data_IF_960853917729
#
_entry.id   IF_960853917729
#
_cell.length_a   1.000
_cell.length_b   1.000
_cell.length_c   1.000
_cell.angle_alpha   90.00
_cell.angle_beta   90.00
_cell.angle_gamma   90.00
#
_symmetry.space_group_name_H-M   'P 1'
#
loop_
_entity.id
_entity.type
_entity.pdbx_description
1 polymer ?
#
# COMPACT_ATOMS: atom_id res chain seq x y z
N UNK A 1 -27.62 -17.91 16.71
CA UNK A 1 -26.50 -16.39 17.43
C UNK A 1 -25.59 -16.85 17.44
N UNK A 2 -24.47 -16.35 16.30
CA UNK A 2 -23.12 -16.77 15.68
C UNK A 2 -22.52 -17.97 15.16
N UNK A 3 -23.32 -17.41 14.01
CA UNK A 3 -22.44 -18.54 12.75
C UNK A 3 -21.15 -17.72 12.46
N UNK A 4 -20.46 -16.82 12.72
CA UNK A 4 -19.18 -16.18 12.68
C UNK A 4 -18.06 -16.80 12.96
N UNK A 5 -17.78 -17.81 13.03
CA UNK A 5 -16.60 -18.61 13.82
C UNK A 5 -16.73 -20.30 12.88
N UNK A 6 -17.23 -20.05 12.07
CA UNK A 6 -17.23 -21.05 10.84
C UNK A 6 -16.81 -20.39 9.74
N UNK A 7 -15.44 -19.90 9.36
CA UNK A 7 -15.01 -19.55 8.19
C UNK A 7 -13.90 -20.74 7.70
N UNK A 8 -14.85 -21.25 7.11
CA UNK A 8 -15.03 -22.77 6.26
C UNK A 8 -14.15 -22.55 4.67
N UNK A 9 -13.60 -22.87 4.24
CA UNK A 9 -13.42 -22.94 2.71
C UNK A 9 -14.74 -22.17 1.61
N UNK A 10 -15.96 -23.13 1.97
CA UNK A 10 -17.05 -23.55 1.71
C UNK A 10 -18.03 -22.23 1.70
N UNK A 11 -17.98 -21.57 2.90
CA UNK A 11 -18.55 -20.58 3.54
C UNK A 11 -18.02 -19.23 2.50
N UNK A 12 -16.45 -19.24 2.48
CA UNK A 12 -15.78 -17.96 1.90
C UNK A 12 -16.02 -18.37 0.60
N UNK A 13 -16.17 -19.52 -0.50
CA UNK A 13 -16.40 -19.15 -1.64
C UNK A 13 -17.95 -18.94 -1.48
N UNK A 14 -18.88 -19.60 -0.88
CA UNK A 14 -20.32 -19.00 -0.97
C UNK A 14 -20.33 -17.48 -1.13
N UNK A 15 -19.45 -16.44 -0.92
CA UNK A 15 -19.50 -14.80 -0.33
C UNK A 15 -18.86 -14.09 -1.65
N UNK A 16 -18.09 -15.14 -2.52
CA UNK A 16 -16.81 -14.52 -3.08
C UNK A 16 -17.46 -13.08 -4.23
N UNK A 17 -18.58 -13.36 -4.44
CA UNK A 17 -19.78 -12.04 -5.34
C UNK A 17 -19.52 -10.87 -4.44
N UNK A 18 -19.74 -10.62 -3.19
CA UNK A 18 -19.58 -9.92 -2.78
C UNK A 18 -18.32 -9.14 -2.01
N UNK A 19 -17.42 -10.13 -1.95
CA UNK A 19 -16.17 -9.29 -1.95
C UNK A 19 -15.59 -9.36 -3.13
N UNK A 20 -15.54 -9.49 -4.51
CA UNK A 20 -15.27 -9.20 -5.86
C UNK A 20 -15.85 -7.72 -6.02
N UNK A 21 -17.41 -7.71 -5.58
CA UNK A 21 -18.42 -6.48 -5.89
C UNK A 21 -16.95 -5.11 -4.80
N UNK A 22 -17.18 -5.36 -3.50
CA UNK A 22 -16.65 -4.73 -3.27
C UNK A 22 -15.42 -3.88 -3.30
N UNK A 23 -14.20 -4.95 -3.59
CA UNK A 23 -12.83 -5.02 -3.82
C UNK A 23 -12.69 -3.92 -5.17
N UNK A 24 -13.45 -4.05 -6.13
CA UNK A 24 -13.95 -3.43 -7.50
C UNK A 24 -14.12 -2.26 -7.04
N UNK A 25 -16.02 -2.00 -6.65
CA UNK A 25 -16.69 -1.23 -6.29
C UNK A 25 -15.83 0.45 -5.65
N UNK A 26 -15.17 -0.18 -4.71
CA UNK A 26 -14.45 0.80 -3.41
C UNK A 26 -13.58 1.74 -4.18
N UNK A 27 -12.16 1.36 -4.96
CA UNK A 27 -11.59 1.92 -6.12
C UNK A 27 -11.94 2.42 -6.91
N UNK A 28 -12.94 1.96 -7.88
CA UNK A 28 -13.69 2.58 -9.10
C UNK A 28 -14.24 4.04 -7.99
N UNK A 29 -15.30 3.72 -7.58
CA UNK A 29 -15.66 5.01 -6.46
C UNK A 29 -14.90 6.06 -6.27
N UNK A 30 -13.78 5.66 -5.64
CA UNK A 30 -12.68 6.84 -5.23
C UNK A 30 -11.85 7.55 -6.07
N UNK A 31 -11.53 6.26 -7.55
CA UNK A 31 -11.27 7.32 -8.95
C UNK A 31 -12.35 8.27 -9.32
N UNK A 32 -13.52 7.55 -9.57
CA UNK A 32 -14.71 8.50 -9.98
C UNK A 32 -14.65 10.08 -9.33
N UNK A 33 -14.80 9.88 -8.16
CA UNK A 33 -14.14 11.32 -7.17
C UNK A 33 -13.44 12.24 -7.12
N UNK A 34 -12.19 11.39 -7.35
CA UNK A 34 -10.86 12.40 -7.53
C UNK A 34 -10.82 12.73 -8.86
N UNK A 35 -11.55 12.37 -10.03
CA UNK A 35 -11.72 12.84 -11.20
C UNK A 35 -12.44 14.00 -11.43
N UNK A 36 -13.93 13.90 -10.57
CA UNK A 36 -14.76 15.13 -9.73
C UNK A 36 -14.17 16.16 -9.51
N UNK A 37 -13.21 15.45 -8.55
CA UNK A 37 -12.51 16.78 -7.84
C UNK A 37 -11.41 17.79 -8.17
N UNK A 38 -10.98 17.17 -9.59
CA UNK A 38 -10.04 17.84 -10.29
C UNK A 38 -8.64 18.08 -9.83
N UNK A 39 -8.32 17.18 -9.05
CA UNK A 39 -7.20 17.26 -8.07
C UNK A 39 -5.92 16.60 -8.27
N UNK A 40 -5.94 16.25 -9.71
CA UNK A 40 -4.70 15.79 -10.25
C UNK A 40 -3.04 16.49 -10.24
N UNK A 41 -2.00 16.21 -9.66
CA UNK A 41 -0.84 16.76 -10.05
C UNK A 41 0.25 16.11 -10.48
N UNK A 42 0.67 16.47 -11.20
CA UNK A 42 2.24 16.35 -11.99
C UNK A 42 3.57 15.63 -10.56
N UNK A 43 3.66 14.60 -10.12
CA UNK A 43 4.99 14.25 -9.67
C UNK A 43 5.71 14.37 -9.98
N UNK A 44 6.77 15.22 -9.59
CA UNK A 44 8.01 15.74 -10.60
C UNK A 44 9.42 14.39 -10.20
N UNK A 45 9.40 14.05 -8.65
CA UNK A 45 9.87 12.66 -8.13
C UNK A 45 9.57 11.11 -9.00
N UNK A 46 8.56 11.63 -9.54
CA UNK A 46 8.31 9.84 -9.77
C UNK A 46 8.34 9.76 -11.82
N UNK A 47 8.09 11.23 -11.95
CA UNK A 47 7.54 11.48 -13.73
C UNK A 47 6.02 10.98 -13.72
N UNK A 48 5.43 10.77 -12.62
CA UNK A 48 3.91 10.27 -12.98
C UNK A 48 2.78 11.08 -12.74
N UNK A 49 1.43 11.21 -13.34
CA UNK A 49 0.30 11.58 -12.06
C UNK A 49 0.21 11.11 -10.70
N UNK A 50 -0.88 12.20 -9.70
CA UNK A 50 -0.76 11.71 -8.35
C UNK A 50 -1.15 12.76 -8.22
N UNK A 51 -2.09 12.17 -7.20
CA UNK A 51 -3.16 13.24 -6.27
C UNK A 51 -2.39 13.45 -4.64
N UNK A 52 -3.02 14.61 -4.33
CA UNK A 52 -2.81 15.02 -2.99
C UNK A 52 -1.63 15.56 -2.72
N UNK A 53 -0.97 15.84 -3.93
CA UNK A 53 0.49 16.87 -3.45
C UNK A 53 0.26 18.43 -3.01
N UNK A 54 -0.88 18.99 -3.63
CA UNK A 54 -0.58 20.12 -3.28
C UNK A 54 -1.89 20.37 -2.75
N UNK A 55 -3.03 19.86 -2.49
CA UNK A 55 -4.50 19.75 -1.86
C UNK A 55 -4.25 18.99 -1.06
N UNK A 56 -3.94 19.37 0.98
CA UNK A 56 -4.36 18.72 1.92
C UNK A 56 -5.76 18.01 2.30
N UNK A 57 -6.87 18.10 1.74
CA UNK A 57 -8.08 17.69 2.18
C UNK A 57 -8.16 16.84 1.44
N UNK A 58 -7.52 16.46 -0.02
CA UNK A 58 -7.39 15.32 -1.07
C UNK A 58 -6.29 14.36 -0.21
N UNK A 59 -5.29 15.21 -0.36
CA UNK A 59 -4.07 13.73 0.20
C UNK A 59 -5.01 13.47 1.63
N UNK A 60 -5.61 13.71 2.92
CA UNK A 60 -6.65 13.10 3.42
C UNK A 60 -7.45 12.53 3.20
N UNK A 61 -8.95 12.84 2.63
CA UNK A 61 -9.32 12.32 2.14
C UNK A 61 -9.41 10.87 1.39
N UNK A 62 -8.65 10.72 0.66
CA UNK A 62 -8.43 9.93 -0.60
C UNK A 62 -7.17 9.09 -0.07
N UNK A 63 -6.24 9.52 0.54
CA UNK A 63 -4.93 8.76 0.73
C UNK A 63 -4.49 7.92 2.34
N UNK A 64 -4.76 9.36 3.66
CA UNK A 64 -4.34 8.95 4.42
C UNK A 64 -5.53 8.44 5.09
N UNK A 65 -6.89 8.81 5.28
CA UNK A 65 -8.22 7.86 6.21
C UNK A 65 -8.12 6.77 5.55
N UNK A 66 -8.61 6.42 4.02
CA UNK A 66 -8.71 5.11 3.79
C UNK A 66 -7.83 3.89 4.09
N UNK A 67 -6.34 4.68 3.93
CA UNK A 67 -5.43 3.96 4.21
C UNK A 67 -5.12 2.96 5.88
N UNK A 68 -6.00 4.49 6.91
CA UNK A 68 -6.21 3.99 8.10
C UNK A 68 -7.66 2.55 8.10
N UNK A 69 -8.57 2.76 7.50
CA UNK A 69 -9.66 2.15 7.67
C UNK A 69 -9.07 1.35 7.10
N UNK A 70 -8.24 0.70 6.24
CA UNK A 70 -8.05 -0.77 5.87
C UNK A 70 -7.21 -1.33 6.94
N UNK A 71 -5.98 -0.50 7.38
CA UNK A 71 -5.28 -1.11 7.85
C UNK A 71 -6.08 -1.56 9.44
N UNK A 72 -6.86 -0.75 9.94
CA UNK A 72 -7.48 -1.31 11.00
C UNK A 72 -8.31 -2.41 10.93
N UNK A 73 -8.86 -2.43 9.76
CA UNK A 73 -10.29 -3.68 8.99
C UNK A 73 -9.37 -4.92 8.98
N UNK A 74 -8.18 -4.76 8.41
CA UNK A 74 -7.79 -5.66 7.92
C UNK A 74 -6.32 -6.59 9.14
N UNK A 75 -6.02 -5.85 10.45
CA UNK A 75 -5.80 -5.79 11.85
C UNK A 75 -6.74 -6.94 12.33
N UNK A 76 -8.04 -6.42 12.32
CA UNK A 76 -8.78 -7.00 13.23
C UNK A 76 -9.13 -8.51 12.23
N UNK A 77 -9.48 -8.54 11.34
CA UNK A 77 -9.50 -9.94 10.27
C UNK A 77 -8.46 -10.37 11.12
N UNK A 78 -6.57 -9.75 10.47
CA UNK A 78 -5.99 -10.81 11.08
C UNK A 78 -5.98 -11.34 12.32
N UNK A 79 -6.07 -10.50 13.29
CA UNK A 79 -6.34 -10.95 14.77
C UNK A 79 -7.57 -11.90 14.98
N UNK A 80 -8.45 -11.92 14.42
CA UNK A 80 -9.67 -12.55 14.42
C UNK A 80 -9.44 -14.01 14.13
N UNK A 81 -8.14 -14.06 12.87
CA UNK A 81 -8.53 -15.63 11.94
C UNK A 81 -7.17 -16.00 12.45
N UNK A 82 -5.97 -15.27 13.26
CA UNK A 82 -4.97 -15.74 14.21
C UNK A 82 -5.35 -16.74 15.25
N UNK A 83 -6.28 -15.79 16.04
CA UNK A 83 -7.21 -16.34 17.36
C UNK A 83 -8.27 -17.73 16.60
N UNK A 84 -8.53 -17.98 15.47
CA UNK A 84 -9.32 -18.73 15.16
C UNK A 84 -8.13 -20.26 14.79
N UNK A 85 -7.24 -19.95 14.39
CA UNK A 85 -6.32 -20.97 13.83
C UNK A 85 -5.63 -21.76 15.48
N UNK A 86 -5.07 -20.35 16.16
CA UNK A 86 -4.63 -21.07 17.79
C UNK A 86 -5.78 -22.11 18.25
N UNK A 87 -7.25 -21.51 18.24
CA UNK A 87 -8.50 -22.05 19.06
C UNK A 87 -8.25 -23.47 18.56
N UNK A 88 -8.54 -23.19 17.13
CA UNK A 88 -8.40 -25.04 16.37
C UNK A 88 -7.48 -26.01 16.79
N UNK A 89 -5.83 -25.24 16.71
CA UNK A 89 -4.60 -26.35 17.33
C UNK A 89 -4.88 -26.78 18.55
N UNK A 90 -4.94 -25.54 19.06
CA UNK A 90 -5.61 -26.44 20.48
C UNK A 90 -5.77 -27.80 20.88
N UNK A 91 -7.30 -27.59 19.80
CA UNK A 91 -8.31 -28.81 20.29
C UNK A 91 -7.49 -30.12 19.30
N UNK A 92 -6.81 -29.90 17.91
CA UNK A 92 -6.63 -31.07 17.84
C UNK A 92 -4.85 -31.38 18.47
N UNK A 93 -5.09 -30.50 19.21
CA UNK A 93 -3.34 -31.25 19.72
C UNK A 93 -3.72 -31.99 20.75
N UNK A 94 -4.82 -32.01 21.80
CA UNK A 94 -5.44 -32.57 22.53
C UNK A 94 -5.71 -34.15 21.72
N UNK A 95 -5.90 -33.94 20.47
CA UNK A 95 -6.14 -35.52 19.79
C UNK A 95 -4.91 -36.19 19.39
N UNK A 96 -3.78 -35.62 19.50
CA UNK A 96 -2.38 -36.69 19.25
C UNK A 96 -2.45 -36.43 17.50
N UNK A 97 -2.73 -35.65 17.05
CA UNK A 97 -2.63 -35.24 15.66
C UNK A 97 -1.40 -34.74 15.15
N UNK A 98 -0.84 -34.68 14.08
CA UNK A 98 0.22 -34.18 13.87
C UNK A 98 0.53 -32.70 13.22
N UNK A 99 0.53 -32.11 14.06
CA UNK A 99 0.24 -30.24 13.61
C UNK A 99 1.41 -29.74 12.57
N UNK A 100 2.33 -30.17 12.79
CA UNK A 100 4.09 -29.80 11.40
C UNK A 100 3.44 -28.77 10.30
N UNK A 101 2.86 -29.29 9.65
CA UNK A 101 2.37 -28.72 8.30
C UNK A 101 1.50 -27.73 8.11
N UNK A 102 0.53 -27.37 9.57
CA UNK A 102 -0.12 -26.54 10.12
C UNK A 102 0.78 -25.39 10.45
N UNK A 103 1.25 -25.84 11.13
CA UNK A 103 2.37 -24.88 12.08
C UNK A 103 3.15 -23.80 10.70
N UNK A 104 3.95 -24.72 9.88
CA UNK A 104 4.70 -24.26 8.66
C UNK A 104 3.22 -23.63 8.02
N UNK A 105 2.53 -23.42 7.91
CA UNK A 105 1.49 -22.73 6.99
C UNK A 105 1.60 -21.45 7.90
N UNK A 106 1.16 -21.56 9.00
CA UNK A 106 0.54 -20.58 10.02
C UNK A 106 1.51 -19.36 10.06
N UNK A 107 2.89 -19.75 10.32
CA UNK A 107 3.70 -18.75 10.45
C UNK A 107 4.15 -18.20 8.74
N UNK A 108 4.35 -19.00 7.82
CA UNK A 108 4.24 -18.44 6.59
C UNK A 108 3.31 -17.05 6.61
N UNK A 109 2.00 -17.69 6.71
CA UNK A 109 0.75 -16.41 6.29
C UNK A 109 0.96 -15.06 7.89
N UNK A 110 1.37 -15.54 9.07
CA UNK A 110 1.80 -14.49 9.79
C UNK A 110 2.91 -13.43 9.61
N UNK A 111 4.15 -14.04 9.27
CA UNK A 111 4.87 -13.70 8.43
C UNK A 111 4.90 -12.66 7.37
N UNK A 112 3.91 -13.22 6.55
CA UNK A 112 3.76 -12.39 5.20
C UNK A 112 2.95 -10.98 5.52
N UNK A 113 1.95 -11.79 6.47
CA UNK A 113 0.74 -10.08 7.27
C UNK A 113 1.57 -8.84 7.51
N UNK A 114 2.95 -9.56 8.33
CA UNK A 114 3.69 -8.30 8.96
C UNK A 114 4.13 -7.75 7.96
N UNK A 115 4.46 -8.11 7.01
CA UNK A 115 5.58 -7.35 5.68
C UNK A 115 4.73 -7.11 5.03
N UNK A 116 3.14 -7.02 5.00
CA UNK A 116 2.15 -6.19 4.22
C UNK A 116 1.78 -4.95 5.55
N UNK A 117 1.88 -5.35 6.59
CA UNK A 117 1.20 -4.20 7.73
C UNK A 117 2.30 -3.19 7.82
N UNK A 118 3.88 -3.62 8.09
CA UNK A 118 4.89 -2.44 8.46
C UNK A 118 4.97 -1.29 7.36
N UNK A 119 4.83 -1.77 5.51
CA UNK A 119 5.23 -0.95 4.41
C UNK A 119 4.18 0.40 5.08
N UNK A 120 2.49 -0.50 4.85
CA UNK A 120 1.53 0.32 5.39
C UNK A 120 1.44 1.10 6.49
N UNK A 121 2.23 1.03 7.81
CA UNK A 121 2.25 1.54 8.63
C UNK A 121 3.55 2.70 8.19
N UNK A 122 4.26 2.38 7.54
CA UNK A 122 5.26 3.45 7.05
C UNK A 122 4.70 4.78 6.42
N UNK A 123 4.00 3.97 5.13
CA UNK A 123 3.12 4.66 4.11
C UNK A 123 2.02 5.87 5.48
N UNK A 124 1.69 5.51 6.24
CA UNK A 124 0.73 6.48 6.68
C UNK A 124 1.48 7.28 7.53
N UNK A 125 2.53 6.93 8.39
CA UNK A 125 3.95 7.59 8.70
C UNK A 125 4.54 9.06 8.11
N UNK A 126 4.58 8.57 6.85
CA UNK A 126 4.80 9.51 6.10
C UNK A 126 3.81 10.30 5.35
N UNK A 127 2.89 10.27 5.29
CA UNK A 127 1.75 11.00 4.97
C UNK A 127 0.93 12.04 6.32
N UNK A 128 1.45 11.38 7.56
CA UNK A 128 0.95 12.43 8.62
C UNK A 128 2.27 13.46 8.63
N UNK A 129 2.99 12.83 8.31
CA UNK A 129 4.62 14.18 8.37
C UNK A 129 4.44 15.03 7.08
N UNK A 130 4.05 14.24 5.80
CA UNK A 130 3.58 15.29 5.37
C UNK A 130 2.56 16.76 5.57
N UNK A 131 1.45 15.78 6.04
CA UNK A 131 0.29 16.86 6.36
C UNK A 131 0.56 17.95 7.16
N UNK A 132 1.44 17.45 8.71
CA UNK A 132 2.25 18.00 9.52
C UNK A 132 3.06 19.80 9.11
N UNK A 133 3.83 19.14 8.30
CA UNK A 133 5.17 19.90 7.67
C UNK A 133 4.41 21.32 6.35
N UNK A 134 3.59 20.71 6.00
CA UNK A 134 3.09 20.91 4.52
C UNK A 134 2.96 22.68 4.43
N UNK A 135 2.91 23.02 5.73
CA UNK A 135 1.92 24.68 5.84
C UNK A 135 3.63 25.57 5.84
N UNK A 136 4.27 24.62 6.96
CA UNK A 136 6.00 25.14 6.87
C UNK A 136 7.03 25.02 5.69
N UNK A 137 6.46 23.91 4.76
CA UNK A 137 7.26 24.07 3.64
C UNK A 137 6.46 24.77 2.53
N UNK A 138 4.92 25.64 2.58
CA UNK A 138 4.88 26.63 1.46
C UNK A 138 5.14 27.45 1.76
N UNK A 139 5.75 28.03 3.06
CA UNK A 139 5.79 29.29 3.78
C UNK A 139 7.58 29.65 3.25
N UNK A 140 8.57 28.21 3.58
CA UNK A 140 9.63 27.70 3.25
C UNK A 140 10.09 28.12 1.49
N UNK A 141 9.44 27.24 0.76
CA UNK A 141 8.56 27.65 -1.13
C UNK A 141 8.77 29.07 -1.17
N UNK A 142 7.28 29.58 -0.24
CA UNK A 142 7.15 31.33 -1.07
C UNK A 142 8.14 32.09 -1.09
N UNK A 143 9.08 31.78 0.57
CA UNK A 143 9.99 32.83 1.04
C UNK A 143 11.35 32.77 -0.19
N UNK A 144 11.79 31.54 -0.49
CA UNK A 144 12.94 30.86 -1.71
C UNK A 144 12.36 31.53 -2.67
N UNK A 145 11.55 31.61 -3.22
CA UNK A 145 10.77 32.20 -4.55
C UNK A 145 10.93 33.76 -4.63
N UNK A 146 10.78 34.49 -3.61
CA UNK A 146 10.92 35.72 -3.04
C UNK A 146 11.97 36.32 -2.92
N UNK A 147 12.66 35.28 -2.64
CA UNK A 147 14.39 35.86 -2.58
C UNK A 147 15.23 35.60 -4.10
N UNK A 148 14.96 34.52 -4.62
CA UNK A 148 15.54 34.63 -6.15
C UNK A 148 15.34 35.39 -6.72
N UNK A 149 14.56 36.72 -6.70
CA UNK A 149 14.61 38.03 -7.60
C UNK A 149 13.83 37.68 -9.19
N UNK A 150 13.88 36.70 -8.78
CA UNK A 150 13.46 35.71 -10.82
C UNK A 150 11.88 36.84 -11.09
N UNK A 151 12.28 37.41 -11.92
CA UNK A 151 11.11 38.61 -11.99
C UNK A 151 10.09 38.35 -13.02
N UNK A 152 10.08 37.29 -13.55
CA UNK A 152 8.76 36.71 -14.09
C UNK A 152 7.60 35.82 -13.04
N UNK A 153 8.13 35.45 -11.86
CA UNK A 153 6.74 34.98 -11.07
C UNK A 153 6.25 36.27 -9.76
N UNK A 154 7.00 37.65 -10.03
CA UNK A 154 6.51 38.40 -8.89
C UNK A 154 5.06 39.04 -9.07
N UNK A 155 4.43 39.12 -9.78
CA UNK A 155 2.82 39.69 -10.73
C UNK A 155 1.75 38.93 -9.56
N UNK A 156 1.92 38.12 -9.16
CA UNK A 156 0.47 36.91 -8.47
C UNK A 156 1.04 36.07 -7.07
N UNK A 157 2.11 36.70 -6.74
CA UNK A 157 2.48 36.19 -5.23
C UNK A 157 2.57 37.34 -4.45
N UNK A 158 1.97 37.69 -3.63
CA UNK A 158 1.96 39.04 -2.84
C UNK A 158 3.11 38.65 -1.68
N UNK A 159 4.32 38.59 -2.07
CA UNK A 159 5.57 38.86 -1.44
C UNK A 159 5.58 40.26 -0.59
N UNK A 160 4.59 40.45 0.23
CA UNK A 160 5.00 41.63 0.95
C UNK A 160 5.88 41.19 1.81
N UNK A 161 6.40 42.30 1.51
CA UNK A 161 7.80 42.21 2.07
C UNK A 161 7.90 41.78 3.65
N UNK A 162 8.24 40.81 4.16
CA UNK A 162 9.27 40.22 5.22
C UNK A 162 10.19 41.19 5.63
N UNK A 163 9.96 41.83 6.15
CA UNK A 163 11.24 43.05 6.46
C UNK A 163 11.11 42.40 7.81
N UNK A 164 11.49 41.05 8.43
CA UNK A 164 11.96 40.67 9.59
C UNK A 164 13.58 40.38 9.75
N UNK A 165 14.00 40.36 10.32
CA UNK A 165 15.95 40.00 10.20
C UNK A 165 15.28 38.62 10.38
N UNK A 166 16.47 37.72 9.92
CA UNK A 166 15.65 36.50 9.90
C UNK A 166 16.30 36.06 10.55
N UNK A 167 16.11 35.79 11.96
CA UNK A 167 16.57 34.86 12.79
C UNK A 167 16.13 33.37 12.02
N UNK A 168 17.05 32.99 12.17
CA UNK A 168 17.60 31.34 11.11
C UNK A 168 16.94 30.42 12.52
N UNK A 169 15.23 30.67 12.11
CA UNK A 169 14.70 29.44 13.31
C UNK A 169 14.29 28.47 11.66
N UNK A 170 15.52 27.36 11.68
CA UNK A 170 15.08 26.47 10.13
C UNK A 170 14.34 26.27 9.56
N UNK A 171 13.68 27.30 8.70
CA UNK A 171 12.19 26.80 7.90
C UNK A 171 12.96 25.36 6.91
N UNK A 172 13.19 24.46 7.46
CA UNK A 172 13.92 23.10 6.29
C UNK A 172 12.89 23.13 5.44
N UNK A 173 13.13 22.87 4.48
CA UNK A 173 12.20 22.24 3.31
C UNK A 173 11.96 20.56 3.32
N UNK A 174 10.96 20.21 2.60
CA UNK A 174 10.56 18.47 2.11
C UNK A 174 11.81 17.88 2.26
N UNK A 175 12.11 16.79 3.42
CA UNK A 175 12.91 15.95 2.82
C UNK A 175 12.94 14.97 1.87
N UNK A 176 13.58 14.51 0.74
CA UNK A 176 13.59 14.09 0.15
C UNK A 176 13.37 12.44 0.30
N UNK A 177 14.43 12.31 1.49
CA UNK A 177 14.54 10.52 2.16
C UNK A 177 13.17 10.06 2.08
N UNK A 178 11.95 10.88 2.97
CA UNK A 178 10.52 11.01 3.22
C UNK A 178 9.53 10.36 2.12
N UNK A 179 9.81 11.22 0.96
CA UNK A 179 8.88 11.30 0.04
C UNK A 179 9.78 9.57 -0.92
N UNK A 180 10.69 9.58 -0.68
CA UNK A 180 11.85 7.99 -1.34
C UNK A 180 11.32 6.76 -0.60
N UNK A 181 11.26 7.04 0.63
CA UNK A 181 10.95 5.73 1.39
C UNK A 181 9.70 5.83 1.62
N UNK A 182 8.34 6.37 1.13
CA UNK A 182 6.90 6.27 0.72
C UNK A 182 6.96 5.44 -0.34
N UNK A 183 7.80 6.05 -1.52
CA UNK A 183 7.41 5.54 -2.64
C UNK A 183 8.25 3.82 -2.55
N UNK A 184 9.37 3.60 -1.90
CA UNK A 184 9.83 2.44 -1.79
C UNK A 184 9.03 1.53 -0.98
N UNK A 185 8.65 2.13 0.08
CA UNK A 185 7.49 0.85 0.84
C UNK A 185 6.13 0.59 -0.02
N UNK A 186 5.75 1.62 -1.04
CA UNK A 186 4.31 1.36 -1.81
C UNK A 186 4.92 0.29 -2.78
N UNK A 187 6.26 0.53 -3.62
CA UNK A 187 6.81 -0.96 -4.29
C UNK A 187 6.86 -2.30 -4.22
N UNK A 188 7.27 -2.27 -2.43
CA UNK A 188 7.48 -3.79 -1.83
C UNK A 188 6.15 -4.48 -2.03
N UNK A 189 5.13 -3.70 -1.71
CA UNK A 189 3.86 -4.65 -1.21
C UNK A 189 3.65 -5.42 -2.16
N UNK A 190 4.07 -4.64 -3.93
CA UNK A 190 4.14 -5.39 -5.06
C UNK A 190 4.71 -6.31 -5.41
N UNK A 191 6.46 -6.30 -4.87
CA UNK A 191 7.10 -7.26 -4.97
C UNK A 191 6.92 -8.14 -3.82
N UNK A 192 6.60 -8.11 -2.91
CA UNK A 192 6.28 -8.93 -1.99
C UNK A 192 4.65 -10.72 -2.62
N UNK A 193 4.20 -9.40 -3.10
CA UNK A 193 2.82 -10.29 -3.66
C UNK A 193 3.29 -11.35 -5.02
N UNK A 194 4.21 -10.95 -5.71
CA UNK A 194 4.91 -11.85 -6.72
C UNK A 194 5.97 -12.92 -5.94
N UNK A 195 6.61 -12.47 -4.72
CA UNK A 195 7.66 -13.42 -4.41
C UNK A 195 6.46 -14.34 -3.09
N UNK A 196 5.59 -13.99 -3.07
CA UNK A 196 4.13 -15.39 -2.38
C UNK A 196 4.11 -16.34 -3.12
N UNK A 197 3.66 -16.18 -4.19
CA UNK A 197 3.65 -16.96 -5.63
C UNK A 197 4.60 -18.05 -5.98
N UNK A 198 5.97 -17.35 -5.16
CA UNK A 198 6.80 -18.36 -5.93
C UNK A 198 7.24 -19.47 -4.96
N UNK A 199 6.63 -20.79 -5.05
CA UNK A 199 7.19 -21.95 -4.49
C UNK A 199 7.92 -22.70 -5.43
N UNK A 200 8.19 -23.67 -4.20
CA UNK A 200 9.23 -25.08 -4.86
C UNK A 200 8.04 -25.64 -6.07
N UNK A 201 6.92 -25.61 -5.85
CA UNK A 201 5.47 -26.34 -6.73
C UNK A 201 5.65 -25.65 -7.84
N UNK A 202 5.23 -24.16 -7.47
CA UNK A 202 5.06 -22.78 -9.35
C UNK A 202 6.49 -23.00 -10.28
N UNK A 203 7.65 -23.29 -9.31
CA UNK A 203 8.75 -23.88 -10.33
C UNK A 203 8.94 -25.22 -11.21
N UNK A 204 8.26 -26.02 -10.44
CA UNK A 204 8.04 -27.32 -10.88
C UNK A 204 6.80 -27.33 -12.18
N UNK A 205 6.09 -26.69 -11.86
CA UNK A 205 4.75 -26.30 -12.70
C UNK A 205 5.56 -25.56 -14.28
N UNK A 206 5.86 -24.77 -13.81
CA UNK A 206 7.09 -23.69 -15.04
C UNK A 206 8.03 -24.73 -15.27
N UNK A 207 8.88 -25.65 -14.68
CA UNK A 207 9.72 -26.54 -15.47
C UNK A 207 9.09 -27.70 -16.53
N UNK A 208 8.03 -28.06 -15.44
CA UNK A 208 6.94 -29.31 -16.70
C UNK A 208 6.49 -28.33 -18.25
N UNK A 209 6.17 -27.22 -18.06
CA UNK A 209 5.58 -26.57 -18.85
C UNK A 209 6.59 -25.89 -19.62
N UNK A 210 7.87 -25.58 -19.74
CA UNK A 210 9.09 -25.73 -20.39
C UNK A 210 9.26 -26.88 -20.99
N UNK A 211 9.17 -28.29 -20.47
CA UNK A 211 9.87 -29.04 -21.06
C UNK A 211 8.51 -29.72 -22.07
N UNK A 212 7.26 -29.28 -21.76
CA UNK A 212 6.22 -30.04 -22.74
C UNK A 212 6.51 -28.64 -24.59
N UNK A 213 6.82 -27.13 -23.67
CA UNK A 213 6.87 -26.32 -24.89
C UNK A 213 8.23 -26.82 -25.59
N UNK A 214 9.21 -26.86 -24.85
CA UNK A 214 10.96 -27.12 -25.94
C UNK A 214 10.72 -28.58 -26.23
N UNK A 215 10.08 -29.67 -25.55
CA UNK A 215 10.01 -30.99 -26.38
C UNK A 215 8.96 -31.79 -26.82
N UNK A 216 8.22 -31.02 -27.14
CA UNK A 216 7.29 -31.03 -28.12
C UNK A 216 7.74 -30.89 -29.83
N UNK A 217 8.38 -30.28 -30.18
CA UNK A 217 8.59 -30.17 -31.10
C UNK A 217 9.49 -31.49 -31.80
N UNK A 218 9.69 -32.51 -31.07
CA UNK A 218 10.62 -33.75 -31.52
C UNK A 218 10.04 -35.03 -31.94
N UNK A 219 8.41 -34.91 -32.34
CA UNK A 219 7.28 -35.51 -32.47
C UNK A 219 6.28 -36.02 -34.06
N UNK A 220 7.20 -34.35 -34.76
CA UNK A 220 6.51 -34.32 -36.07
C UNK A 220 7.48 -34.10 -37.50
N UNK A 221 8.22 -34.97 -36.97
CA UNK A 221 9.05 -35.50 -38.55
C UNK A 221 9.05 -36.81 -38.71
N UNK A 222 8.42 -37.82 -38.13
CA UNK A 222 8.16 -39.02 -38.32
C UNK A 222 6.84 -39.67 -38.82
N UNK A 223 6.08 -38.87 -40.22
CA UNK A 223 5.09 -39.25 -40.84
C UNK A 223 5.05 -39.16 -42.51
#
# INVERSE_FOLDING_TARGET
MFVFFRWGHEAIEAQSVYFHLASWAIPTVMSVALLVKKSIDGDYITGTCYTGLTDLYVQRGFLLVPNCIFILVGLCLLLSGFISVFKIRNVMKHEGTKTDKLEKFMVRIGLFSVIYVLPQLIIIACLVYEQINYNDWLRWWKRRLCDANDSNYISYLTCSSIQTPATQTQLNGPKYEIFMLKYTCMLIVGITSGLWIMSHKTLQTWKKFYIRLCGGRRGSELL
#
